data_IF_344613370065
#
_entry.id   IF_344613370065
#
_cell.length_a   1.000
_cell.length_b   1.000
_cell.length_c   1.000
_cell.angle_alpha   90.00
_cell.angle_beta   90.00
_cell.angle_gamma   90.00
#
_symmetry.space_group_name_H-M   'P 1'
#
loop_
_entity.id
_entity.type
_entity.pdbx_description
1 polymer ?
#
# COMPACT_ATOMS: atom_id res chain seq x y z
N UNK A 1 31.81 79.63 -16.25
CA UNK A 1 32.72 78.61 -16.80
C UNK A 1 31.47 77.16 -15.57
N UNK A 2 30.51 76.77 -16.40
CA UNK A 2 29.69 75.94 -15.36
C UNK A 2 30.08 74.33 -16.23
N UNK A 3 30.62 73.38 -15.19
CA UNK A 3 30.27 72.14 -15.43
C UNK A 3 29.06 71.70 -15.40
N UNK A 4 28.34 71.20 -16.58
CA UNK A 4 27.15 69.93 -16.27
C UNK A 4 27.97 68.78 -15.66
N UNK A 5 26.62 68.64 -14.64
CA UNK A 5 26.90 66.68 -14.04
C UNK A 5 26.23 65.81 -14.40
N UNK A 6 26.30 65.21 -15.85
CA UNK A 6 25.52 64.13 -16.32
C UNK A 6 25.17 62.93 -15.33
N UNK A 7 24.15 63.07 -15.06
CA UNK A 7 24.02 61.93 -14.17
C UNK A 7 23.59 61.01 -14.84
N UNK A 8 23.87 59.87 -14.94
CA UNK A 8 23.41 58.35 -15.68
C UNK A 8 22.34 57.51 -14.78
N UNK A 9 21.03 57.53 -14.44
CA UNK A 9 20.24 56.87 -13.90
C UNK A 9 20.13 55.83 -14.74
N UNK A 10 20.89 54.39 -14.34
CA UNK A 10 21.00 53.14 -14.53
C UNK A 10 19.90 52.96 -14.38
N UNK A 11 18.64 52.35 -15.12
CA UNK A 11 17.57 51.81 -15.10
C UNK A 11 18.08 50.40 -14.37
N UNK A 12 17.81 49.86 -13.76
CA UNK A 12 18.06 47.86 -13.10
C UNK A 12 16.92 47.54 -13.70
N UNK A 13 16.53 47.29 -14.78
CA UNK A 13 15.27 46.01 -15.16
C UNK A 13 15.47 44.79 -14.24
N UNK A 14 14.67 45.33 -12.92
CA UNK A 14 14.51 44.15 -11.84
C UNK A 14 13.48 43.22 -12.82
N UNK A 15 13.75 42.33 -13.61
CA UNK A 15 13.19 41.20 -14.18
C UNK A 15 12.31 40.45 -13.26
N UNK A 16 11.38 40.65 -12.58
CA UNK A 16 10.54 40.20 -11.60
C UNK A 16 10.47 38.45 -12.43
N UNK A 17 11.47 37.47 -12.65
CA UNK A 17 10.74 36.46 -13.17
C UNK A 17 9.78 36.08 -11.88
N UNK A 18 8.53 36.07 -12.52
CA UNK A 18 7.55 35.46 -11.87
C UNK A 18 7.57 33.72 -11.96
N UNK A 19 8.57 33.56 -10.64
CA UNK A 19 8.33 31.82 -10.89
C UNK A 19 7.16 31.99 -9.67
N UNK A 20 5.91 31.71 -10.63
CA UNK A 20 4.54 31.28 -10.92
C UNK A 20 5.44 29.93 -9.50
N UNK A 21 4.68 29.91 -8.43
CA UNK A 21 4.58 29.43 -7.28
C UNK A 21 4.10 27.91 -8.31
N UNK A 22 4.86 26.93 -8.33
CA UNK A 22 3.66 26.11 -8.78
C UNK A 22 2.75 25.24 -7.84
N UNK A 23 1.88 25.90 -7.57
CA UNK A 23 1.00 25.88 -6.83
C UNK A 23 -0.27 24.39 -7.27
N UNK A 24 -0.05 23.37 -6.92
CA UNK A 24 -0.43 22.20 -6.83
C UNK A 24 -1.62 22.24 -7.92
N UNK A 25 -1.68 22.10 -9.29
CA UNK A 25 -2.62 22.34 -9.75
C UNK A 25 -3.48 21.11 -9.64
N UNK A 26 -4.70 21.69 -8.78
CA UNK A 26 -5.95 20.82 -8.44
C UNK A 26 -5.97 20.05 -10.22
N UNK A 27 -6.18 19.30 -10.95
CA UNK A 27 -6.82 18.91 -12.04
C UNK A 27 -8.48 18.85 -12.18
N UNK A 28 -8.44 19.62 -13.01
CA UNK A 28 -9.89 19.87 -13.29
C UNK A 28 -10.50 18.51 -13.50
N UNK A 29 -11.82 18.27 -12.69
CA UNK A 29 -12.34 16.73 -13.01
C UNK A 29 -12.34 16.30 -14.61
N UNK A 30 -12.25 17.12 -15.79
CA UNK A 30 -12.09 17.14 -16.99
C UNK A 30 -11.37 16.63 -17.36
N UNK A 31 -10.13 16.79 -16.65
CA UNK A 31 -8.49 16.30 -17.02
C UNK A 31 -8.37 15.10 -16.24
N UNK A 32 -8.98 14.95 -15.52
CA UNK A 32 -9.15 13.21 -15.07
C UNK A 32 -9.75 12.33 -16.34
N UNK A 33 -10.83 12.68 -17.12
CA UNK A 33 -11.59 12.27 -17.51
C UNK A 33 -10.64 11.99 -18.86
N UNK A 34 -9.47 12.31 -19.22
CA UNK A 34 -8.99 12.42 -20.60
C UNK A 34 -7.98 11.32 -20.31
N UNK A 35 -7.54 10.58 -19.12
CA UNK A 35 -7.13 9.94 -18.64
C UNK A 35 -7.71 8.38 -18.26
N UNK A 36 -8.99 8.43 -18.34
CA UNK A 36 -9.40 7.45 -17.86
C UNK A 36 -10.03 6.58 -19.28
N UNK A 37 -9.36 5.71 -18.74
CA UNK A 37 -9.95 4.35 -19.63
C UNK A 37 -11.46 3.77 -19.92
N UNK A 38 -11.58 3.39 -18.46
CA UNK A 38 -12.96 2.33 -18.43
C UNK A 38 -13.00 2.49 -16.96
N UNK A 39 -14.63 2.43 -16.68
CA UNK A 39 -15.07 2.19 -15.17
C UNK A 39 -16.00 0.89 -15.07
N UNK A 40 -15.56 -0.35 -14.56
CA UNK A 40 -16.30 -1.37 -14.44
C UNK A 40 -16.63 -1.79 -13.27
N UNK A 41 -17.76 -2.67 -12.91
CA UNK A 41 -17.94 -2.98 -11.41
C UNK A 41 -17.05 -3.76 -11.09
N UNK A 42 -16.99 -3.84 -9.17
CA UNK A 42 -15.87 -4.49 -9.27
C UNK A 42 -17.33 -5.59 -8.33
N UNK A 43 -16.67 -6.45 -7.41
CA UNK A 43 -17.44 -7.29 -6.44
C UNK A 43 -17.43 -6.81 -5.22
N UNK A 44 -17.98 -7.02 -4.32
CA UNK A 44 -18.59 -5.91 -3.06
C UNK A 44 -16.99 -5.66 -2.26
N UNK A 45 -16.85 -4.78 -2.64
CA UNK A 45 -16.00 -3.84 -1.50
C UNK A 45 -14.13 -4.04 -1.46
N UNK A 46 -13.96 -4.36 -3.13
CA UNK A 46 -12.67 -4.22 -3.62
C UNK A 46 -11.62 -4.00 -2.67
N UNK A 47 -10.61 -4.48 -2.13
CA UNK A 47 -9.81 -4.53 -1.43
C UNK A 47 -8.15 -4.62 -1.74
N UNK A 48 -8.04 -5.26 -1.94
CA UNK A 48 -6.54 -5.85 -2.61
C UNK A 48 -6.59 -6.27 -3.74
N UNK A 49 -5.35 -5.99 -4.87
CA UNK A 49 -5.13 -6.34 -6.33
C UNK A 49 -3.79 -6.49 -6.66
N UNK A 50 -3.68 -7.36 -8.03
CA UNK A 50 -2.44 -7.49 -8.11
C UNK A 50 -2.50 -7.80 -9.60
N UNK A 51 -2.19 -7.64 -10.65
CA UNK A 51 -1.46 -7.84 -11.70
C UNK A 51 -0.77 -9.15 -11.87
N UNK A 52 -0.91 -9.77 -13.25
CA UNK A 52 0.11 -11.34 -12.80
C UNK A 52 0.99 -10.26 -13.71
N UNK A 53 2.73 -11.09 -14.07
CA UNK A 53 3.39 -10.54 -14.59
C UNK A 53 3.52 -10.49 -16.26
N UNK A 54 2.66 -11.22 -16.63
CA UNK A 54 2.21 -10.96 -18.08
C UNK A 54 1.74 -9.85 -18.59
N UNK A 55 1.01 -8.92 -17.53
CA UNK A 55 -0.28 -8.18 -17.46
C UNK A 55 -1.33 -8.50 -18.27
N UNK A 56 -1.61 -9.73 -18.22
CA UNK A 56 -2.61 -10.46 -18.84
C UNK A 56 -3.57 -10.24 -17.94
N UNK A 57 -3.68 -10.69 -16.55
CA UNK A 57 -5.31 -10.95 -15.93
C UNK A 57 -4.88 -10.07 -14.54
N UNK A 58 -5.88 -9.16 -14.08
CA UNK A 58 -6.42 -8.06 -12.54
C UNK A 58 -6.66 -9.26 -11.85
N UNK A 59 -6.35 -9.74 -10.81
CA UNK A 59 -7.00 -10.15 -9.71
C UNK A 59 -7.14 -9.30 -8.57
N UNK A 60 -8.40 -9.13 -7.87
CA UNK A 60 -9.25 -8.68 -7.22
C UNK A 60 -9.76 -9.60 -5.90
N UNK A 61 -9.01 -9.09 -4.80
CA UNK A 61 -9.78 -9.46 -3.69
C UNK A 61 -10.96 -8.78 -3.45
N UNK A 62 -11.76 -9.23 -2.77
CA UNK A 62 -12.98 -8.37 -2.23
C UNK A 62 -13.69 -9.36 -1.14
N UNK A 63 -14.06 -7.91 -0.13
CA UNK A 63 -14.12 -8.22 0.80
C UNK A 63 -15.82 -8.53 1.69
N UNK A 64 -16.71 -8.20 1.12
CA UNK A 64 -17.78 -8.93 1.44
C UNK A 64 -18.57 -9.97 0.07
N UNK A 65 -17.56 -10.05 -0.88
CA UNK A 65 -18.25 -11.08 -1.43
C UNK A 65 -19.26 -11.13 -2.45
N UNK A 66 -19.58 -11.86 -3.05
CA UNK A 66 -21.64 -12.13 -4.18
C UNK A 66 -22.26 -13.08 -3.12
N UNK A 67 -23.37 -12.54 -2.92
CA UNK A 67 -24.52 -13.56 -2.12
C UNK A 67 -24.76 -14.68 -3.31
N UNK A 68 -24.29 -15.85 -2.36
CA UNK A 68 -25.27 -17.33 -2.86
C UNK A 68 -26.54 -16.92 -2.91
N UNK A 69 -26.94 -17.75 -4.24
CA UNK A 69 -28.48 -17.67 -4.42
C UNK A 69 -29.01 -19.01 -3.61
N UNK A 70 -28.44 -20.02 -3.16
CA UNK A 70 -28.72 -21.26 -2.54
C UNK A 70 -29.14 -20.88 -1.29
N UNK A 71 -28.66 -19.87 -0.36
CA UNK A 71 -28.16 -19.66 1.00
C UNK A 71 -28.80 -18.59 1.38
N UNK A 72 -28.53 -17.00 0.42
CA UNK A 72 -29.15 -15.75 0.96
C UNK A 72 -27.69 -15.55 1.38
N UNK A 73 -26.36 -15.89 1.65
CA UNK A 73 -25.85 -15.34 2.05
C UNK A 73 -24.47 -14.63 1.22
N UNK A 74 -23.25 -13.78 1.70
CA UNK A 74 -22.40 -13.39 1.33
C UNK A 74 -21.62 -14.34 1.51
N UNK A 75 -20.27 -14.81 0.34
CA UNK A 75 -19.20 -15.67 0.29
C UNK A 75 -18.19 -15.05 -0.06
N UNK A 76 -17.10 -14.78 0.61
CA UNK A 76 -15.73 -14.24 -0.36
C UNK A 76 -15.39 -14.47 -1.47
N UNK A 77 -14.88 -13.66 -2.18
CA UNK A 77 -15.23 -13.29 -3.88
C UNK A 77 -13.63 -13.14 -4.10
N UNK A 78 -13.06 -13.69 -4.98
CA UNK A 78 -12.00 -12.71 -5.89
C UNK A 78 -12.53 -12.81 -7.29
N UNK A 79 -12.05 -11.78 -8.03
CA UNK A 79 -12.95 -11.70 -9.21
C UNK A 79 -11.17 -11.60 -10.50
N UNK A 80 -11.49 -12.04 -11.21
CA UNK A 80 -10.23 -12.00 -12.28
C UNK A 80 -10.77 -11.15 -13.58
N UNK A 81 -10.28 -9.88 -14.06
CA UNK A 81 -10.59 -8.95 -15.18
C UNK A 81 -9.24 -9.22 -16.09
N UNK A 82 -9.65 -9.39 -17.23
CA UNK A 82 -8.93 -9.33 -18.80
C UNK A 82 -7.95 -7.69 -18.97
N UNK A 83 -7.17 -7.83 -18.46
CA UNK A 83 -6.35 -6.38 -18.54
C UNK A 83 -6.17 -5.60 -20.27
N UNK A 84 -6.57 -6.16 -20.99
CA UNK A 84 -6.69 -5.83 -22.33
C UNK A 84 -7.76 -5.03 -22.44
N UNK A 85 -9.18 -5.83 -22.18
CA UNK A 85 -10.81 -6.07 -22.17
C UNK A 85 -10.98 -4.88 -21.13
N UNK A 86 -10.65 -4.57 -20.21
CA UNK A 86 -10.81 -4.48 -18.97
C UNK A 86 -12.37 -5.26 -18.00
N UNK A 87 -12.72 -6.38 -18.58
CA UNK A 87 -13.62 -6.61 -18.62
C UNK A 87 -13.66 -8.18 -17.58
N UNK A 88 -14.95 -8.36 -16.67
CA UNK A 88 -14.65 -9.71 -16.00
C UNK A 88 -14.30 -10.86 -16.71
N UNK A 89 -13.69 -11.60 -16.25
CA UNK A 89 -13.36 -13.23 -17.24
C UNK A 89 -14.05 -13.79 -16.16
N UNK A 90 -13.72 -14.17 -14.49
CA UNK A 90 -14.22 -15.07 -13.85
C UNK A 90 -14.00 -14.29 -12.21
N UNK A 91 -15.23 -15.06 -11.62
CA UNK A 91 -15.23 -15.11 -10.17
C UNK A 91 -15.11 -16.00 -9.23
N UNK A 92 -13.81 -15.97 -8.65
CA UNK A 92 -13.75 -17.65 -7.84
C UNK A 92 -14.27 -17.10 -6.57
N UNK A 93 -15.35 -18.16 -6.19
CA UNK A 93 -15.70 -18.40 -4.60
C UNK A 93 -14.60 -18.65 -3.53
N UNK A 94 -14.68 -18.47 -3.01
CA UNK A 94 -13.71 -18.94 -1.73
C UNK A 94 -14.57 -19.76 -0.62
N UNK A 95 -14.63 -21.04 -0.11
CA UNK A 95 -15.52 -21.80 0.93
C UNK A 95 -15.61 -20.71 1.72
N UNK A 96 -17.12 -20.52 2.26
CA UNK A 96 -17.29 -20.22 3.13
C UNK A 96 -16.94 -21.48 4.34
N UNK A 97 -16.09 -20.60 5.40
CA UNK A 97 -16.09 -21.45 6.55
C UNK A 97 -16.93 -21.35 7.61
N UNK A 98 -17.19 -22.13 8.51
CA UNK A 98 -17.79 -22.31 9.27
C UNK A 98 -19.34 -21.41 9.69
N UNK A 99 -20.16 -21.58 10.16
CA UNK A 99 -21.38 -21.16 9.84
C UNK A 99 -21.82 -19.84 10.35
N UNK A 100 -20.66 -18.99 10.70
CA UNK A 100 -21.23 -17.48 11.17
C UNK A 100 -19.71 -16.51 11.26
N UNK A 101 -19.96 -15.44 10.21
CA UNK A 101 -18.49 -14.33 9.80
C UNK A 101 -18.73 -13.79 8.90
N UNK A 102 -18.26 -12.72 8.95
CA UNK A 102 -17.63 -11.55 7.55
C UNK A 102 -16.40 -12.44 6.80
N UNK A 103 -16.33 -13.27 5.91
CA UNK A 103 -15.89 -13.96 5.58
C UNK A 103 -14.77 -12.59 4.43
N UNK A 104 -13.92 -11.68 4.15
CA UNK A 104 -13.25 -10.52 3.77
C UNK A 104 -12.00 -11.61 3.10
N UNK A 105 -12.30 -11.64 2.10
CA UNK A 105 -10.82 -10.90 1.06
C UNK A 105 -10.54 -9.94 0.84
N UNK A 106 -9.09 -10.05 1.54
CA UNK A 106 -8.56 -8.91 1.51
C UNK A 106 -7.41 -8.49 0.77
N UNK A 107 -6.16 -9.41 -0.09
CA UNK A 107 -5.14 -9.21 -0.48
C UNK A 107 -4.80 -10.19 -1.89
N UNK A 108 -4.13 -9.82 -2.50
CA UNK A 108 -3.62 -10.54 -3.52
C UNK A 108 -2.58 -10.47 -3.68
N UNK A 109 -1.38 -11.15 -4.00
CA UNK A 109 -0.13 -11.20 -4.39
C UNK A 109 -0.06 -12.93 -5.54
N UNK A 110 1.63 -12.41 -5.75
CA UNK A 110 1.52 -14.23 -6.74
C UNK A 110 2.71 -14.70 -6.40
N UNK A 111 2.93 -15.97 -6.72
CA UNK A 111 4.44 -16.97 -5.90
C UNK A 111 5.78 -16.18 -7.23
N UNK A 112 6.64 -16.20 -6.85
CA UNK A 112 7.86 -15.37 -7.30
C UNK A 112 7.72 -16.27 -9.18
N UNK A 113 7.36 -17.34 -9.40
CA UNK A 113 7.54 -17.75 -10.65
C UNK A 113 5.92 -17.84 -11.10
N UNK A 114 5.32 -16.61 -10.57
CA UNK A 114 3.86 -16.28 -10.94
C UNK A 114 2.77 -17.45 -11.43
N UNK A 115 3.21 -18.63 -10.60
CA UNK A 115 2.77 -19.99 -11.31
C UNK A 115 1.10 -19.77 -10.56
N UNK A 116 1.24 -19.09 -9.34
CA UNK A 116 0.44 -19.62 -8.23
C UNK A 116 -0.36 -18.02 -7.80
N UNK A 117 -1.39 -17.37 -7.82
CA UNK A 117 -1.93 -16.48 -7.53
C UNK A 117 -2.51 -16.84 -5.79
N UNK A 118 -2.01 -15.69 -4.60
CA UNK A 118 -2.42 -15.68 -3.01
C UNK A 118 -3.39 -14.86 -3.07
N UNK A 119 -4.64 -15.39 -2.20
CA UNK A 119 -5.54 -15.00 -2.13
C UNK A 119 -6.04 -14.84 -0.56
N UNK A 120 -5.75 -13.86 0.59
CA UNK A 120 -5.67 -14.10 1.85
C UNK A 120 -7.25 -14.03 2.21
N UNK A 121 -7.35 -14.66 2.90
CA UNK A 121 -8.95 -14.00 3.33
C UNK A 121 -8.88 -13.95 4.98
N UNK A 122 -8.97 -12.67 5.61
CA UNK A 122 -8.65 -12.30 6.79
C UNK A 122 -10.36 -13.41 7.41
N UNK A 123 -10.22 -13.71 8.84
CA UNK A 123 -10.74 -14.00 9.63
C UNK A 123 -10.84 -13.80 10.89
N UNK A 124 -12.19 -13.53 11.41
CA UNK A 124 -12.07 -12.94 13.09
C UNK A 124 -11.64 -11.70 13.85
N UNK A 125 -12.30 -10.95 14.31
CA UNK A 125 -11.87 -10.11 15.35
C UNK A 125 -11.68 -10.35 16.45
N UNK A 126 -10.34 -10.35 17.56
CA UNK A 126 -10.53 -10.89 18.87
C UNK A 126 -11.36 -10.68 20.03
N UNK A 127 -12.32 -9.51 19.29
CA UNK A 127 -13.42 -9.30 20.29
C UNK A 127 -14.37 -10.11 19.85
N UNK A 128 -14.58 -10.81 18.61
CA UNK A 128 -15.90 -11.80 18.29
C UNK A 128 -15.90 -12.92 18.54
N UNK A 129 -16.81 -13.19 19.79
CA UNK A 129 -17.05 -13.94 20.79
C UNK A 129 -17.54 -15.64 19.84
N UNK A 130 -17.62 -14.82 18.40
CA UNK A 130 -18.18 -15.94 17.46
C UNK A 130 -16.90 -16.59 16.20
N UNK A 131 -15.92 -15.82 16.62
CA UNK A 131 -14.65 -16.64 15.35
C UNK A 131 -13.56 -16.37 16.13
N UNK A 132 -13.06 -17.92 16.97
CA UNK A 132 -11.85 -17.81 17.56
C UNK A 132 -10.98 -18.11 16.11
N UNK A 133 -11.57 -18.14 14.85
CA UNK A 133 -10.81 -18.81 14.17
C UNK A 133 -9.56 -17.92 12.88
N UNK A 134 -8.36 -19.27 12.57
CA UNK A 134 -7.46 -17.88 11.77
C UNK A 134 -7.40 -17.65 10.33
N UNK A 135 -6.85 -16.95 9.64
CA UNK A 135 -7.06 -16.75 8.78
C UNK A 135 -6.23 -17.55 7.64
N UNK A 136 -7.03 -17.34 6.34
CA UNK A 136 -6.34 -18.36 5.18
C UNK A 136 -5.96 -18.13 3.90
N UNK A 137 -5.27 -18.87 3.28
CA UNK A 137 -4.76 -18.15 2.09
C UNK A 137 -5.29 -19.51 1.01
N UNK A 138 -6.15 -18.57 -0.32
CA UNK A 138 -6.71 -19.83 -1.47
C UNK A 138 -5.76 -19.42 -2.07
N UNK A 139 -5.26 -20.67 -2.86
CA UNK A 139 -3.86 -20.95 -3.58
C UNK A 139 -4.92 -20.71 -4.92
N UNK A 140 -4.15 -20.27 -5.99
CA UNK A 140 -5.09 -20.12 -7.33
C UNK A 140 -3.67 -20.53 -8.31
N UNK A 141 -4.01 -21.50 -9.30
CA UNK A 141 -3.05 -21.82 -10.55
C UNK A 141 -3.49 -20.32 -11.44
N UNK A 142 -2.67 -19.93 -11.86
CA UNK A 142 -2.71 -18.67 -12.53
C UNK A 142 -3.29 -19.14 -13.64
N UNK A 143 -2.45 -20.10 -14.46
CA UNK A 143 -3.06 -20.39 -16.09
C UNK A 143 -4.53 -21.37 -16.03
N UNK A 144 -4.87 -21.91 -14.82
CA UNK A 144 -6.30 -22.47 -14.94
C UNK A 144 -7.47 -21.70 -14.35
N UNK A 145 -6.69 -20.78 -14.04
CA UNK A 145 -7.61 -19.62 -12.94
C UNK A 145 -8.71 -20.21 -11.57
N UNK A 146 -8.06 -21.73 -11.53
CA UNK A 146 -8.91 -23.01 -10.25
C UNK A 146 -8.34 -22.71 -8.88
N UNK A 147 -8.90 -22.60 -7.42
CA UNK A 147 -8.60 -22.53 -6.98
C UNK A 147 -8.21 -24.66 -6.58
N UNK A 148 -6.68 -24.15 -5.90
CA UNK A 148 -6.06 -25.60 -5.73
C UNK A 148 -6.02 -26.16 -4.34
N UNK A 149 -5.44 -25.39 -3.94
CA UNK A 149 -5.13 -25.30 -2.02
C UNK A 149 -6.17 -24.03 -1.18
N UNK A 150 -6.05 -24.69 0.22
CA UNK A 150 -6.01 -23.79 1.45
C UNK A 150 -5.13 -24.24 2.11
N UNK A 151 -4.53 -23.26 2.56
CA UNK A 151 -3.17 -22.99 3.64
C UNK A 151 -3.58 -22.11 4.77
N UNK A 152 -4.02 -22.70 5.84
CA UNK A 152 -3.84 -21.95 7.30
C UNK A 152 -2.88 -21.40 7.38
N UNK A 153 -2.89 -19.90 8.11
CA UNK A 153 -2.37 -19.18 8.08
C UNK A 153 -2.00 -19.01 9.87
N UNK A 154 -2.97 -19.56 10.73
CA UNK A 154 -3.03 -19.75 11.96
C UNK A 154 -2.74 -18.40 12.97
N UNK A 155 -2.71 -17.41 11.98
CA UNK A 155 -3.18 -15.68 12.62
C UNK A 155 -4.28 -15.24 12.56
N UNK A 156 -4.43 -14.49 12.95
CA UNK A 156 -6.01 -13.49 12.95
C UNK A 156 -5.92 -11.91 11.73
N UNK A 157 -7.17 -11.86 10.94
CA UNK A 157 -6.65 -10.68 10.31
C UNK A 157 -6.20 -10.46 9.09
N UNK A 158 -5.57 -11.59 8.21
CA UNK A 158 -5.05 -11.34 7.52
C UNK A 158 -5.31 -10.24 6.36
N UNK A 159 -4.49 -9.17 6.06
CA UNK A 159 -4.25 -8.36 5.41
C UNK A 159 -3.38 -8.37 4.38
N UNK A 160 -2.15 -8.48 4.36
CA UNK A 160 -1.26 -8.37 3.38
C UNK A 160 -0.32 -9.44 3.25
N UNK A 161 -0.23 -9.93 1.60
CA UNK A 161 0.40 -10.93 1.56
C UNK A 161 1.95 -10.21 1.27
N UNK A 162 3.27 -10.79 1.42
CA UNK A 162 4.22 -10.34 0.84
C UNK A 162 5.61 -11.29 0.79
N UNK A 163 5.72 -11.51 -0.89
CA UNK A 163 6.44 -12.45 -1.39
C UNK A 163 8.42 -12.48 -1.06
N UNK A 164 9.12 -12.93 -0.45
CA UNK A 164 10.73 -12.77 -0.13
C UNK A 164 11.26 -12.94 -1.62
N UNK A 165 12.10 -11.79 -1.51
CA UNK A 165 12.78 -12.05 -2.49
C UNK A 165 14.16 -13.93 -2.36
N UNK A 166 14.55 -14.30 -3.35
CA UNK A 166 14.99 -15.15 -3.31
C UNK A 166 16.41 -14.68 -2.34
N UNK A 167 16.62 -15.93 -1.44
CA UNK A 167 17.86 -15.04 -0.27
C UNK A 167 19.38 -15.07 -1.30
N UNK A 168 20.05 -13.98 -1.65
CA UNK A 168 21.48 -14.09 -2.64
C UNK A 168 22.47 -14.48 -1.54
N UNK A 169 22.37 -16.14 -2.41
CA UNK A 169 23.85 -17.31 -2.03
C UNK A 169 23.18 -18.43 -1.26
N UNK A 170 22.01 -18.56 -1.30
CA UNK A 170 20.80 -19.91 -1.12
C UNK A 170 20.54 -20.38 -2.35
N UNK A 171 21.18 -21.81 -2.52
CA UNK A 171 21.04 -22.39 -3.14
C UNK A 171 19.69 -22.82 -3.38
N UNK A 172 18.63 -22.98 -2.63
CA UNK A 172 17.75 -23.92 -2.47
C UNK A 172 16.75 -23.17 -2.72
N UNK A 173 16.90 -21.90 -3.19
CA UNK A 173 15.66 -20.77 -4.00
C UNK A 173 14.14 -20.69 -3.50
N UNK A 174 14.06 -20.71 -2.04
CA UNK A 174 12.93 -21.06 -1.05
C UNK A 174 11.87 -20.20 -1.63
N UNK A 175 10.79 -20.32 -1.94
CA UNK A 175 9.53 -19.16 -2.10
C UNK A 175 9.36 -19.23 -0.75
N UNK A 176 9.38 -17.72 0.14
CA UNK A 176 8.76 -18.01 1.22
C UNK A 176 7.59 -16.85 1.10
N UNK A 177 6.87 -16.81 1.76
CA UNK A 177 5.26 -16.10 1.79
C UNK A 177 5.16 -15.42 3.06
N UNK A 178 5.19 -14.02 4.04
CA UNK A 178 4.92 -13.69 4.90
C UNK A 178 3.33 -12.86 4.61
N UNK A 179 2.43 -13.21 6.08
CA UNK A 179 1.34 -12.96 5.64
C UNK A 179 0.86 -12.15 6.85
N UNK A 180 0.86 -10.69 6.87
CA UNK A 180 0.74 -9.80 8.25
C UNK A 180 -0.85 -10.24 8.97
N UNK A 181 -0.88 -10.51 9.90
CA UNK A 181 -1.96 -10.59 11.00
C UNK A 181 -2.65 -9.55 11.69
N UNK A 182 -3.20 -9.07 11.33
CA UNK A 182 -3.69 -7.27 11.92
C UNK A 182 -4.25 -7.47 13.09
N UNK A 183 -4.81 -8.54 13.88
CA UNK A 183 -5.64 -9.22 14.95
C UNK A 183 -4.72 -9.98 16.07
N UNK A 184 -3.80 -10.45 15.24
CA UNK A 184 -2.92 -11.01 16.39
C UNK A 184 -2.00 -11.13 16.79
N UNK A 185 -0.60 -9.79 15.66
CA UNK A 185 0.15 -9.45 16.18
C UNK A 185 1.03 -9.91 15.82
N UNK A 186 1.13 -10.81 14.89
CA UNK A 186 2.46 -11.23 14.24
C UNK A 186 2.27 -11.89 12.50
N UNK A 187 3.23 -12.35 12.13
CA UNK A 187 3.57 -12.89 10.48
C UNK A 187 3.40 -13.98 10.72
N UNK A 188 2.56 -14.66 9.57
CA UNK A 188 2.27 -16.40 9.09
C UNK A 188 3.71 -16.42 8.31
N UNK A 189 3.91 -17.45 8.14
CA UNK A 189 5.13 -17.80 7.40
C UNK A 189 5.00 -18.63 6.55
N UNK A 190 4.74 -18.48 5.23
CA UNK A 190 4.61 -19.86 4.59
C UNK A 190 5.57 -20.32 3.78
N UNK A 191 6.28 -21.27 3.28
CA UNK A 191 6.78 -22.23 2.21
C UNK A 191 5.87 -22.55 0.76
N UNK A 192 5.85 -21.84 0.08
CA UNK A 192 5.57 -22.47 -1.18
C UNK A 192 5.90 -22.94 -2.02
N UNK A 193 7.88 -22.90 -1.61
CA UNK A 193 8.68 -23.96 -2.79
C UNK A 193 8.07 -25.24 -3.73
N UNK A 194 7.32 -26.38 -2.58
CA UNK A 194 6.93 -27.14 -3.19
C UNK A 194 5.46 -27.44 -3.69
N UNK A 195 5.01 -26.25 -3.71
CA UNK A 195 3.67 -26.11 -4.02
C UNK A 195 3.20 -27.02 -5.47
N UNK A 196 2.01 -27.83 -5.19
CA UNK A 196 1.43 -28.58 -6.30
C UNK A 196 -0.05 -28.71 -6.58
N UNK A 197 -0.75 -28.51 -7.60
CA UNK A 197 -2.15 -29.11 -7.98
C UNK A 197 -1.70 -30.40 -7.81
N UNK A 198 -2.29 -31.84 -6.88
CA UNK A 198 -2.10 -32.67 -6.49
C UNK A 198 -3.86 -33.22 -6.23
N UNK A 199 -4.79 -32.84 -6.64
CA UNK A 199 -6.06 -32.90 -6.03
C UNK A 199 -6.42 -32.65 -4.56
N UNK A 200 -5.36 -32.41 -3.72
CA UNK A 200 -6.00 -32.18 -2.12
C UNK A 200 -5.79 -31.17 -1.74
N UNK A 201 -6.87 -30.99 -1.42
CA UNK A 201 -6.73 -29.19 -1.46
C UNK A 201 -6.53 -28.11 -0.03
N UNK A 202 -5.81 -29.58 1.08
CA UNK A 202 -5.46 -29.41 1.96
C UNK A 202 -4.12 -28.79 1.57
N UNK A 203 -3.42 -27.19 1.93
CA UNK A 203 -2.44 -27.10 2.24
C UNK A 203 -1.47 -26.84 3.40
N UNK A 204 -2.44 -27.51 4.65
CA UNK A 204 -1.42 -27.46 6.30
C UNK A 204 0.07 -27.41 6.08
N UNK A 205 0.64 -28.11 5.40
CA UNK A 205 2.08 -28.71 5.10
C UNK A 205 2.62 -27.51 4.34
N UNK A 206 2.24 -26.27 4.12
CA UNK A 206 3.15 -25.18 3.57
C UNK A 206 3.16 -24.18 4.86
N UNK A 207 2.71 -24.25 6.21
CA UNK A 207 2.84 -23.53 7.15
C UNK A 207 3.88 -23.72 7.49
N UNK A 208 4.39 -22.76 7.85
CA UNK A 208 6.52 -23.16 8.54
C UNK A 208 5.88 -22.62 9.83
N UNK A 209 5.29 -21.15 10.56
CA UNK A 209 5.25 -21.05 11.73
C UNK A 209 4.74 -19.44 12.23
N UNK A 210 4.54 -18.94 12.93
CA UNK A 210 4.85 -17.40 12.96
C UNK A 210 5.62 -16.72 14.30
N UNK A 211 5.91 -15.50 13.16
CA UNK A 211 6.77 -14.68 14.03
C UNK A 211 5.97 -13.85 14.71
N UNK A 212 6.18 -14.09 15.82
CA UNK A 212 5.33 -13.06 17.44
C UNK A 212 6.21 -11.82 16.91
N UNK A 213 5.36 -10.50 16.79
CA UNK A 213 6.10 -9.84 16.91
C UNK A 213 6.03 -8.95 18.38
N UNK A 214 6.62 -7.91 18.68
CA UNK A 214 6.83 -7.19 20.46
C UNK A 214 6.88 -6.29 20.11
N UNK A 215 6.39 -5.43 20.91
CA UNK A 215 6.70 -3.91 20.86
C UNK A 215 6.73 -3.25 22.12
N UNK A 216 7.83 -2.51 22.41
CA UNK A 216 7.88 -1.55 23.81
C UNK A 216 7.15 -0.15 23.88
N UNK A 217 6.49 -0.39 22.87
CA UNK A 217 5.86 1.34 22.08
C UNK A 217 4.32 0.80 22.66
N UNK A 218 3.08 1.76 22.98
CA UNK A 218 2.11 1.45 23.23
C UNK A 218 1.37 2.58 22.79
N UNK A 219 0.29 2.88 22.05
CA UNK A 219 -0.65 3.76 21.31
C UNK A 219 -1.99 3.38 22.42
N UNK A 220 -1.98 4.63 23.34
CA UNK A 220 -3.03 4.63 24.81
C UNK A 220 -4.27 4.99 23.82
N UNK A 221 -4.30 5.26 22.75
CA UNK A 221 -6.22 4.96 21.71
C UNK A 221 -5.79 3.91 21.01
N UNK A 222 -4.96 3.10 20.95
CA UNK A 222 -5.19 0.95 20.54
C UNK A 222 -6.87 0.82 21.28
N UNK A 223 -7.55 0.19 20.30
CA UNK A 223 -8.27 -0.63 20.58
C UNK A 223 -8.29 -1.81 21.18
N UNK A 224 -7.44 -2.21 21.60
CA UNK A 224 -7.02 -3.36 22.09
C UNK A 224 -5.86 -4.21 21.43
N UNK A 225 -5.23 -3.52 19.99
CA UNK A 225 -4.56 -3.98 19.36
C UNK A 225 -2.90 -3.00 19.71
N UNK A 226 -2.15 -4.09 20.05
CA UNK A 226 -1.01 -2.62 20.20
C UNK A 226 -0.44 -2.56 18.60
N UNK A 227 0.00 -3.31 17.78
CA UNK A 227 0.81 -3.59 16.84
C UNK A 227 0.22 -3.60 15.33
N UNK A 228 -0.93 -4.35 14.82
CA UNK A 228 -1.48 -4.43 13.95
C UNK A 228 -0.83 -4.21 12.97
N UNK A 229 -0.15 -5.40 12.27
CA UNK A 229 1.24 -5.67 11.21
C UNK A 229 0.19 -5.44 10.07
N UNK A 230 1.12 -4.18 9.47
CA UNK A 230 0.36 -3.89 7.98
C UNK A 230 0.92 -4.19 6.73
N UNK A 231 1.67 -3.22 6.26
CA UNK A 231 2.87 -2.73 5.03
C UNK A 231 4.17 -4.23 5.46
N UNK A 232 4.39 -4.59 4.54
CA UNK A 232 5.45 -5.58 4.51
C UNK A 232 6.22 -5.87 3.28
N UNK A 233 7.42 -5.58 3.81
CA UNK A 233 8.70 -5.20 2.57
C UNK A 233 10.18 -5.76 2.55
N UNK A 234 10.54 -6.46 1.32
CA UNK A 234 11.52 -7.20 2.01
C UNK A 234 12.99 -6.29 1.44
N UNK A 235 13.92 -6.51 1.77
CA UNK A 235 15.29 -6.34 1.68
C UNK A 235 15.43 -7.09 0.15
N UNK A 236 16.31 -6.17 -0.88
CA UNK A 236 16.22 -7.14 -1.88
C UNK A 236 17.09 -8.27 -2.47
N UNK A 237 18.17 -8.80 -1.40
CA UNK A 237 18.69 -9.62 -1.15
C UNK A 237 17.85 -10.88 -0.49
N UNK A 238 16.89 -10.69 -0.32
CA UNK A 238 15.86 -11.25 0.90
C UNK A 238 16.14 -11.62 2.15
N UNK A 239 16.92 -11.03 2.48
CA UNK A 239 17.65 -11.30 4.03
C UNK A 239 16.99 -10.31 5.33
N UNK A 240 15.96 -10.12 5.13
CA UNK A 240 15.41 -8.77 6.17
C UNK A 240 14.02 -8.50 5.78
N UNK A 241 13.28 -8.28 6.77
CA UNK A 241 12.00 -7.84 6.37
C UNK A 241 11.93 -6.16 7.13
N UNK A 242 10.32 -5.77 6.55
CA UNK A 242 10.34 -4.32 6.81
C UNK A 242 9.16 -4.15 7.56
N UNK A 243 8.29 -4.00 8.40
CA UNK A 243 7.03 -4.67 8.76
C UNK A 243 6.40 -3.03 9.08
N UNK A 244 5.04 -2.95 9.06
CA UNK A 244 4.95 -1.55 9.69
C UNK A 244 3.89 -1.88 10.81
N UNK A 245 3.95 -1.72 12.09
CA UNK A 245 3.20 -1.58 12.56
C UNK A 245 2.56 -0.01 13.07
N UNK A 246 0.86 -0.67 12.26
CA UNK A 246 0.30 0.10 12.59
C UNK A 246 -0.52 0.97 13.35
N UNK A 247 -1.04 0.46 14.81
CA UNK A 247 -1.30 0.97 15.35
C UNK A 247 -0.22 1.90 16.81
N UNK A 248 1.13 0.90 16.52
CA UNK A 248 1.90 1.84 16.94
C UNK A 248 3.09 2.77 16.34
N UNK A 249 3.11 2.68 15.27
CA UNK A 249 3.53 3.79 14.13
C UNK A 249 4.80 3.35 14.00
N UNK A 250 5.18 2.25 14.55
CA UNK A 250 7.05 1.96 14.34
C UNK A 250 7.24 1.15 13.52
N UNK A 251 8.51 1.09 12.95
CA UNK A 251 9.51 0.20 12.30
C UNK A 251 9.61 -1.29 12.71
N UNK A 252 9.70 -2.31 12.41
CA UNK A 252 9.95 -3.65 12.68
C UNK A 252 10.94 -4.47 11.60
N UNK A 253 11.92 -4.74 11.97
CA UNK A 253 12.80 -5.17 11.39
C UNK A 253 13.12 -6.70 11.64
N UNK A 254 12.78 -7.95 10.58
CA UNK A 254 13.02 -9.21 10.65
C UNK A 254 13.96 -9.83 10.27
N UNK A 255 14.67 -10.97 10.37
CA UNK A 255 15.65 -11.58 10.53
C UNK A 255 14.81 -12.68 9.29
N UNK A 256 14.92 -11.91 7.66
CA UNK A 256 13.50 -13.45 6.98
C UNK A 256 14.53 -14.47 6.52
N UNK A 257 15.47 -14.69 6.96
CA UNK A 257 16.27 -15.76 7.28
C UNK A 257 15.41 -16.91 8.07
N UNK A 258 16.10 -16.30 9.81
CA UNK A 258 15.44 -16.95 11.01
C UNK A 258 14.18 -16.88 11.31
N UNK A 259 13.27 -16.24 10.66
CA UNK A 259 11.99 -15.90 10.79
C UNK A 259 11.96 -15.37 12.28
N UNK A 260 12.66 -14.19 12.94
CA UNK A 260 13.12 -13.72 14.13
C UNK A 260 12.81 -12.03 13.81
N UNK A 261 12.35 -11.20 15.01
CA UNK A 261 12.48 -10.02 15.05
C UNK A 261 13.73 -9.25 15.33
N UNK A 262 14.56 -8.50 15.07
CA UNK A 262 15.76 -7.99 15.41
C UNK A 262 15.78 -6.92 16.09
N UNK A 263 14.88 -5.82 15.29
CA UNK A 263 14.58 -4.76 16.10
C UNK A 263 13.18 -4.29 15.60
N UNK A 264 12.99 -2.69 16.50
CA UNK A 264 12.34 -2.10 16.88
C UNK A 264 12.59 -0.47 16.73
N UNK A 265 12.04 0.02 15.42
CA UNK A 265 12.65 2.29 15.32
C UNK A 265 10.75 2.55 16.36
N UNK A 266 11.31 3.04 17.18
CA UNK A 266 10.32 4.18 17.83
C UNK A 266 9.66 4.73 16.46
N UNK A 267 8.42 5.11 16.78
CA UNK A 267 7.24 6.19 16.33
C UNK A 267 7.93 7.55 15.68
N UNK A 268 7.83 7.48 14.46
CA UNK A 268 8.22 8.97 14.04
C UNK A 268 7.64 9.85 15.24
N UNK A 269 8.47 10.90 15.58
CA UNK A 269 8.17 12.44 16.45
C UNK A 269 8.09 13.30 15.36
N UNK A 270 6.60 14.22 14.84
CA UNK A 270 6.55 14.88 14.32
C UNK A 270 5.57 15.81 14.77
N UNK A 271 6.04 17.31 14.97
CA UNK A 271 5.39 18.11 15.25
C UNK A 271 4.07 18.79 14.75
N UNK A 272 3.55 17.97 13.34
CA UNK A 272 2.36 18.13 12.62
C UNK A 272 2.06 16.53 13.01
N UNK A 273 2.23 15.93 13.40
CA UNK A 273 1.65 14.31 13.35
C UNK A 273 0.74 14.83 15.23
N UNK A 274 -0.39 15.02 15.36
CA UNK A 274 -0.42 14.83 16.91
C UNK A 274 -1.00 13.43 16.60
N UNK A 275 0.13 12.79 17.65
CA UNK A 275 -0.30 11.41 18.76
C UNK A 275 -0.43 10.30 17.19
N UNK A 276 -1.09 10.17 15.98
CA UNK A 276 -1.17 9.01 15.21
C UNK A 276 -0.33 8.67 14.19
N UNK A 277 0.33 8.75 14.31
CA UNK A 277 1.24 8.26 12.82
C UNK A 277 0.49 7.39 11.84
N UNK A 278 -0.15 6.21 12.27
CA UNK A 278 -0.37 5.28 11.54
C UNK A 278 0.29 5.14 10.18
N UNK A 279 1.14 4.40 10.35
CA UNK A 279 2.52 3.37 9.46
C UNK A 279 1.45 2.98 8.28
N UNK A 280 1.24 2.63 7.31
CA UNK A 280 -0.06 2.09 6.35
C UNK A 280 0.55 0.54 5.33
N UNK A 281 1.33 1.53 5.05
CA UNK A 281 1.59 1.36 3.25
C UNK A 281 3.07 0.82 3.21
N UNK A 282 3.95 0.20 2.40
CA UNK A 282 5.51 0.08 2.32
C UNK A 282 5.48 -0.27 0.85
N UNK A 283 6.35 0.04 0.32
CA UNK A 283 6.92 -0.24 -1.16
C UNK A 283 8.59 0.32 -1.53
N UNK A 284 9.40 -1.09 -1.92
CA UNK A 284 10.32 -0.61 -2.03
C UNK A 284 10.84 -0.58 -3.57
N UNK A 285 11.79 0.77 -3.59
CA UNK A 285 12.74 0.75 -5.38
C UNK A 285 13.17 -0.62 -5.33
N UNK A 286 13.29 -0.98 -6.78
CA UNK A 286 13.61 -2.38 -7.50
C UNK A 286 15.33 -2.57 -6.86
N UNK A 287 16.00 -1.63 -6.35
CA UNK A 287 16.88 -1.91 -6.53
C UNK A 287 17.14 -1.99 -4.89
N UNK A 288 16.30 -2.06 -4.03
CA UNK A 288 16.44 -2.52 -2.57
C UNK A 288 16.42 -1.33 -1.84
N UNK A 289 17.36 -0.31 -2.21
CA UNK A 289 18.40 0.78 -1.72
C UNK A 289 17.32 1.64 -1.02
N UNK A 290 15.82 2.00 -1.26
CA UNK A 290 14.85 3.11 -0.28
C UNK A 290 13.16 2.08 -0.45
N UNK A 291 12.54 2.71 0.46
CA UNK A 291 11.45 2.36 0.76
C UNK A 291 10.72 3.50 0.81
N UNK A 292 9.15 3.54 0.41
CA UNK A 292 8.42 4.51 0.33
C UNK A 292 7.33 4.36 1.56
N UNK A 293 6.77 4.83 2.41
CA UNK A 293 5.87 4.62 3.30
C UNK A 293 4.62 5.53 3.22
N UNK A 294 3.03 5.49 3.21
CA UNK A 294 2.40 5.90 3.79
C UNK A 294 2.22 6.22 5.37
N UNK A 295 1.95 7.74 5.77
CA UNK A 295 1.29 7.75 7.31
C UNK A 295 0.03 8.17 6.89
N UNK A 296 -0.90 7.31 7.01
CA UNK A 296 -2.42 7.18 6.79
C UNK A 296 -3.19 8.98 7.72
N UNK A 297 -2.82 9.01 8.98
CA UNK A 297 -3.81 9.62 9.71
C UNK A 297 -2.68 11.36 10.09
N UNK A 298 -1.19 11.06 9.29
CA UNK A 298 -0.28 12.14 9.31
C UNK A 298 -1.03 12.74 7.79
N UNK A 299 -1.42 12.01 6.65
CA UNK A 299 -1.54 13.06 5.57
C UNK A 299 -0.43 12.88 4.82
N UNK A 300 0.86 11.62 4.76
CA UNK A 300 1.94 12.14 4.15
C UNK A 300 2.62 10.99 3.79
N UNK A 301 3.30 11.05 2.72
CA UNK A 301 4.49 9.80 2.24
C UNK A 301 6.08 10.48 2.52
N UNK A 302 6.60 9.70 3.11
CA UNK A 302 7.69 9.26 3.31
C UNK A 302 9.28 8.58 2.80
N UNK A 303 10.00 8.57 2.49
CA UNK A 303 11.03 7.71 1.83
C UNK A 303 12.23 7.27 2.85
N UNK A 304 13.06 6.28 2.89
CA UNK A 304 13.67 5.68 3.90
C UNK A 304 14.58 5.25 3.25
N UNK A 305 15.98 5.30 3.58
CA UNK A 305 16.91 4.38 3.38
C UNK A 305 17.42 2.84 4.02
N UNK A 306 16.93 1.58 3.14
CA UNK A 306 16.49 0.74 3.55
C UNK A 306 18.17 0.21 4.04
N UNK A 307 19.19 0.47 3.67
CA UNK A 307 21.14 0.35 4.20
C UNK A 307 20.92 0.82 5.46
N UNK A 308 20.79 1.84 5.74
CA UNK A 308 20.78 2.62 7.16
C UNK A 308 19.61 1.79 7.94
N UNK A 309 18.87 1.14 7.48
CA UNK A 309 17.42 0.91 8.27
C UNK A 309 18.51 -0.38 9.22
N UNK A 310 18.76 -1.49 7.94
CA UNK A 310 19.11 -2.77 8.37
C UNK A 310 20.31 -2.22 8.89
N UNK A 311 21.21 -1.17 8.87
CA UNK A 311 22.96 -1.66 9.60
C UNK A 311 22.68 -1.18 11.07
N UNK A 312 21.20 -0.06 11.53
CA UNK A 312 20.75 0.13 12.68
C UNK A 312 20.44 -0.65 13.50
N UNK A 313 19.23 -1.64 12.58
CA UNK A 313 18.67 -2.47 13.39
C UNK A 313 19.51 -3.63 13.58
N UNK A 314 20.74 -4.01 12.88
CA UNK A 314 21.83 -5.08 13.17
C UNK A 314 22.53 -4.69 14.62
N UNK A 315 23.29 -3.17 14.17
CA UNK A 315 24.06 -2.37 15.50
C UNK A 315 22.99 -2.59 16.69
N UNK A 316 21.61 -2.59 16.78
CA UNK A 316 20.73 -2.43 18.00
C UNK A 316 20.45 -3.98 18.67
N UNK A 317 20.53 -5.10 17.51
CA UNK A 317 20.34 -6.35 18.18
C UNK A 317 21.65 -6.31 18.49
N UNK A 318 23.52 -6.62 18.35
CA UNK A 318 24.50 -6.55 18.60
C UNK A 318 24.45 -6.49 20.04
N UNK A 319 23.97 -4.94 20.23
CA UNK A 319 24.25 -4.15 21.48
C UNK A 319 23.27 -5.20 22.60
N UNK A 320 22.44 -5.58 22.16
CA UNK A 320 21.23 -6.03 23.28
C UNK A 320 19.81 -5.55 23.56
N UNK A 321 19.71 -4.04 22.94
CA UNK A 321 18.86 -3.38 22.91
C UNK A 321 17.34 -3.63 22.36
N UNK A 322 18.04 -3.88 20.77
CA UNK A 322 16.75 -4.32 19.86
C UNK A 322 15.85 -3.37 19.83
N UNK A 323 15.85 -1.96 20.10
CA UNK A 323 15.01 -0.76 19.88
C UNK A 323 15.73 0.41 19.36
N UNK A 324 15.72 1.18 18.38
CA UNK A 324 16.30 2.43 18.11
C UNK A 324 14.95 3.59 18.21
N UNK A 325 15.48 4.66 18.50
CA UNK A 325 14.85 6.12 19.41
C UNK A 325 14.05 6.47 18.12
N UNK A 326 13.48 7.23 18.10
CA UNK A 326 12.17 7.86 17.49
C UNK A 326 13.94 8.99 16.79
N UNK A 327 14.81 9.58 17.14
CA UNK A 327 15.99 10.27 16.97
C UNK A 327 16.31 9.65 15.21
N UNK A 328 16.11 8.31 15.43
CA UNK A 328 16.85 7.81 14.33
C UNK A 328 15.83 7.54 12.77
N UNK A 329 14.61 8.05 13.25
CA UNK A 329 14.48 8.63 11.99
C UNK A 329 15.44 9.64 11.39
N UNK A 330 15.75 10.12 11.99
CA UNK A 330 16.50 11.87 11.35
C UNK A 330 17.70 11.05 10.20
N UNK A 331 18.09 9.35 10.64
CA UNK A 331 19.27 8.79 9.97
C UNK A 331 18.60 8.50 8.85
N UNK A 332 17.56 7.82 8.69
CA UNK A 332 17.12 7.04 7.51
C UNK A 332 16.30 7.78 6.76
N UNK A 333 15.57 8.92 7.12
CA UNK A 333 14.88 9.76 6.14
C UNK A 333 15.31 10.45 4.86
N UNK A 334 15.10 9.96 3.46
CA UNK A 334 15.77 10.78 2.56
C UNK A 334 14.58 12.13 2.23
N UNK A 335 15.28 12.87 2.00
CA UNK A 335 14.58 14.40 1.76
C UNK A 335 13.94 13.83 0.56
N UNK A 336 12.88 14.50 -0.12
CA UNK A 336 12.03 14.88 -1.18
C UNK A 336 12.93 16.20 -1.47
N UNK A 337 13.34 16.17 -2.62
CA UNK A 337 14.19 17.70 -3.49
C UNK A 337 13.04 18.98 -3.94
N UNK A 338 12.14 18.85 -3.47
CA UNK A 338 10.76 19.89 -3.54
C UNK A 338 11.28 21.41 -3.98
N UNK A 339 10.18 21.36 -5.35
CA UNK A 339 10.51 23.30 -5.07
C UNK A 339 10.75 24.42 -4.13
N UNK A 340 10.01 24.14 -2.77
CA UNK A 340 10.29 24.99 -1.69
C UNK A 340 11.25 24.25 -0.77
N UNK A 341 12.37 23.72 -1.46
CA UNK A 341 13.01 23.16 -0.42
C UNK A 341 12.87 21.38 -0.09
N UNK A 342 13.49 21.44 0.68
CA UNK A 342 14.08 19.20 1.09
C UNK A 342 12.79 19.36 2.23
N UNK A 343 11.81 18.11 1.92
CA UNK A 343 11.19 17.82 2.99
C UNK A 343 10.93 16.37 3.45
N UNK A 344 11.42 15.98 4.51
CA UNK A 344 11.76 14.41 4.74
C UNK A 344 10.05 14.01 5.15
N UNK A 345 9.14 14.60 4.88
CA UNK A 345 7.93 14.41 4.52
C UNK A 345 7.09 15.15 3.93
N UNK A 346 6.48 14.21 2.43
CA UNK A 346 5.69 14.50 1.76
C UNK A 346 4.26 15.16 2.29
N UNK A 347 3.97 16.23 2.90
CA UNK A 347 2.70 16.34 3.36
C UNK A 347 1.55 16.24 2.09
N UNK A 348 0.59 15.25 1.87
CA UNK A 348 -0.48 15.25 0.88
C UNK A 348 -1.88 16.41 1.33
N UNK A 349 -1.88 16.88 0.32
CA UNK A 349 -3.18 17.92 0.45
C UNK A 349 -4.54 17.41 -0.18
N UNK A 350 -5.65 17.62 0.51
CA UNK A 350 -7.06 16.99 0.24
C UNK A 350 -7.24 17.90 -1.25
N UNK A 351 -8.63 17.48 -1.79
CA UNK A 351 -8.83 18.51 -2.85
C UNK A 351 -8.80 19.61 -2.43
N UNK A 352 -8.83 21.01 -3.00
CA UNK A 352 -8.94 22.32 -2.75
C UNK A 352 -10.40 22.15 -2.43
N UNK A 353 -11.06 23.10 -1.33
CA UNK A 353 -11.92 23.62 -0.68
C UNK A 353 -12.98 23.51 -1.78
N UNK A 354 -12.85 24.77 -3.25
CA UNK A 354 -13.64 24.78 -4.41
C UNK A 354 -13.83 23.45 -5.26
N UNK A 355 -13.50 22.19 -5.31
CA UNK A 355 -13.19 20.74 -5.79
C UNK A 355 -14.63 20.36 -5.76
N UNK A 356 -15.59 20.25 -6.68
CA UNK A 356 -16.87 19.91 -6.75
C UNK A 356 -17.00 17.95 -5.60
N UNK A 357 -16.17 17.44 -5.86
CA UNK A 357 -15.62 16.48 -4.63
C UNK A 357 -15.89 16.70 -3.13
N UNK A 358 -15.52 18.15 -2.99
CA UNK A 358 -15.29 18.12 -1.51
C UNK A 358 -16.47 18.91 -1.57
N UNK A 359 -17.47 17.86 -0.64
CA UNK A 359 -19.19 18.67 -0.39
C UNK A 359 -18.90 19.08 0.92
N UNK A 360 -17.83 18.71 1.78
CA UNK A 360 -17.57 19.36 3.17
C UNK A 360 -16.88 19.45 4.22
N UNK A 361 -16.79 20.84 4.65
CA UNK A 361 -15.27 21.03 5.30
C UNK A 361 -15.12 19.94 6.18
N UNK A 362 -15.94 19.37 6.88
CA UNK A 362 -15.14 18.21 7.91
C UNK A 362 -14.25 16.76 7.18
N UNK A 363 -14.22 17.30 6.00
CA UNK A 363 -13.80 15.88 5.05
C UNK A 363 -12.14 16.28 4.34
N UNK A 364 -11.36 17.16 5.18
CA UNK A 364 -10.27 17.68 4.71
C UNK A 364 -8.76 16.88 4.96
N UNK A 365 -9.04 15.41 5.64
CA UNK A 365 -7.62 14.72 5.61
C UNK A 365 -7.70 13.58 4.10
N UNK A 366 -6.68 13.62 3.75
CA UNK A 366 -6.12 13.13 2.42
C UNK A 366 -6.03 11.78 2.72
N UNK A 367 -5.48 11.26 4.07
CA UNK A 367 -5.69 9.66 4.44
C UNK A 367 -5.09 8.75 3.62
N UNK A 368 -3.67 9.05 2.95
CA UNK A 368 -3.01 8.26 2.33
C UNK A 368 -2.79 7.10 2.55
N UNK A 369 -3.15 5.80 2.08
CA UNK A 369 -3.59 4.19 2.50
C UNK A 369 -2.75 3.63 1.45
N UNK A 370 -2.89 2.96 0.20
CA UNK A 370 -1.95 1.82 -0.37
C UNK A 370 -1.30 3.17 -1.68
N UNK A 371 0.32 1.88 -1.19
CA UNK A 371 0.85 3.01 -2.27
C UNK A 371 1.61 2.13 -3.55
N UNK A 372 1.53 2.42 -4.42
CA UNK A 372 2.87 1.65 -5.81
C UNK A 372 3.61 2.34 -6.32
N UNK A 373 4.64 1.82 -6.16
CA UNK A 373 5.55 2.40 -7.49
C UNK A 373 5.44 1.95 -8.72
N UNK A 374 5.98 2.65 -9.61
CA UNK A 374 6.61 2.83 -11.08
C UNK A 374 7.32 1.21 -11.53
N UNK A 375 7.11 0.80 -12.07
CA UNK A 375 7.84 -0.92 -11.88
C UNK A 375 8.91 -0.76 -12.68
N UNK A 376 9.01 0.26 -13.43
CA UNK A 376 9.93 0.39 -14.77
C UNK A 376 11.71 1.17 -14.02
N UNK A 377 11.43 2.43 -13.56
CA UNK A 377 12.42 3.16 -13.07
C UNK A 377 11.97 4.11 -11.81
N UNK A 378 11.40 3.46 -10.98
CA UNK A 378 10.54 3.84 -9.56
C UNK A 378 10.47 5.40 -9.74
N UNK A 379 10.40 6.07 -10.76
CA UNK A 379 10.16 7.26 -10.83
C UNK A 379 9.03 8.01 -10.44
N UNK A 380 7.66 7.47 -10.30
CA UNK A 380 6.26 7.57 -10.19
C UNK A 380 5.99 6.96 -8.98
N UNK A 381 5.70 7.54 -7.85
CA UNK A 381 4.89 7.10 -6.65
C UNK A 381 3.21 7.53 -6.58
N UNK A 382 2.61 6.59 -6.78
CA UNK A 382 0.92 6.61 -6.99
C UNK A 382 0.31 6.03 -5.49
N UNK A 383 -0.40 7.24 -5.03
CA UNK A 383 -0.92 7.25 -3.73
C UNK A 383 -2.49 7.35 -3.61
N UNK A 384 -3.11 5.95 -2.89
CA UNK A 384 -4.52 6.38 -2.75
C UNK A 384 -5.05 7.24 -1.87
N UNK A 385 -5.50 8.02 -1.97
CA UNK A 385 -6.63 8.41 -0.30
C UNK A 385 -7.88 8.31 0.01
N UNK A 386 -7.74 7.38 1.11
CA UNK A 386 -9.48 7.33 1.49
C UNK A 386 -10.34 8.55 1.42
N UNK A 387 -10.32 9.07 1.62
CA UNK A 387 -11.14 10.46 2.41
C UNK A 387 -12.22 10.07 3.38
N UNK A 388 -11.78 10.93 4.60
CA UNK A 388 -12.82 9.56 5.52
C UNK A 388 -13.17 11.29 6.46
N UNK A 389 -14.31 11.10 6.67
CA UNK A 389 -14.44 12.44 7.99
C UNK A 389 -13.21 12.61 8.68
N UNK A 390 -12.46 13.95 9.56
CA UNK A 390 -12.12 14.09 10.07
C UNK A 390 -12.48 13.81 11.36
N UNK A 391 -13.50 13.69 11.74
CA UNK A 391 -14.45 13.47 13.29
C UNK A 391 -14.50 12.31 13.72
N UNK A 392 -14.79 11.65 12.40
CA UNK A 392 -14.73 10.11 12.61
C UNK A 392 -14.22 9.51 11.47
N UNK A 393 -13.42 8.62 11.59
CA UNK A 393 -12.63 7.46 10.40
C UNK A 393 -13.99 6.55 9.70
N UNK A 394 -14.32 6.44 10.63
CA UNK A 394 -15.65 5.31 10.20
C UNK A 394 -16.55 5.58 9.63
N UNK A 395 -16.99 6.77 9.20
CA UNK A 395 -17.99 7.59 8.48
C UNK A 395 -17.27 7.87 7.19
N UNK A 396 -18.16 7.34 6.18
CA UNK A 396 -17.66 7.29 5.03
C UNK A 396 -18.69 7.63 4.29
N UNK A 397 -19.05 9.15 3.13
CA UNK A 397 -19.82 8.74 2.41
C UNK A 397 -19.38 8.25 1.37
N UNK A 398 -20.19 7.26 0.52
CA UNK A 398 -19.79 6.57 -0.98
C UNK A 398 -20.41 7.67 -2.10
N UNK A 399 -20.87 9.04 -1.92
CA UNK A 399 -20.99 9.87 -2.57
C UNK A 399 -19.36 10.80 -2.95
N UNK A 400 -18.30 10.70 -1.86
CA UNK A 400 -17.60 11.41 -1.82
C UNK A 400 -15.78 10.49 -2.42
N UNK A 401 -15.72 10.94 -3.98
CA UNK A 401 -14.64 10.42 -4.13
C UNK A 401 -13.00 10.75 -3.83
N UNK A 402 -12.36 10.23 -3.47
CA UNK A 402 -11.17 9.61 -3.08
C UNK A 402 -10.48 10.10 -4.16
N UNK A 403 -9.17 9.89 -3.96
CA UNK A 403 -8.11 10.53 -4.97
C UNK A 403 -7.56 9.74 -5.04
N UNK A 404 -6.11 9.31 -6.44
CA UNK A 404 -5.15 8.71 -6.22
C UNK A 404 -3.98 10.05 -7.04
N UNK A 405 -3.00 10.40 -6.24
CA UNK A 405 -2.10 10.96 -6.47
C UNK A 405 -1.10 10.63 -7.44
N UNK A 406 -0.41 10.95 -8.15
CA UNK A 406 0.80 10.75 -8.91
C UNK A 406 1.68 11.81 -8.81
N UNK A 407 2.68 10.95 -8.35
CA UNK A 407 4.12 12.02 -7.44
C UNK A 407 5.25 11.83 -8.05
N UNK A 408 5.94 12.72 -8.79
CA UNK A 408 7.31 12.37 -9.00
C UNK A 408 8.17 12.16 -8.08
N UNK A 409 8.75 10.96 -7.78
CA UNK A 409 9.22 10.86 -6.85
C UNK A 409 11.15 12.02 -6.32
N UNK A 410 11.47 12.26 -7.44
CA UNK A 410 12.73 12.93 -7.78
C UNK A 410 12.06 14.06 -6.89
N UNK A 411 11.56 15.22 -6.98
CA UNK A 411 11.55 16.38 -6.40
C UNK A 411 9.64 16.53 -5.96
N UNK A 412 9.52 15.42 -5.44
CA UNK A 412 8.31 15.57 -4.40
C UNK A 412 7.00 16.09 -5.13
N UNK A 413 6.99 16.46 -6.31
CA UNK A 413 5.84 17.02 -7.35
C UNK A 413 4.67 16.39 -7.34
N UNK A 414 3.37 16.52 -6.80
CA UNK A 414 2.02 15.99 -7.15
C UNK A 414 2.14 16.74 -8.54
N UNK A 415 2.40 15.74 -9.57
CA UNK A 415 1.83 15.81 -11.04
C UNK A 415 0.28 15.75 -11.40
N UNK A 416 0.36 15.04 -10.49
CA UNK A 416 -1.46 15.20 -11.18
C UNK A 416 -2.48 14.17 -10.11
N UNK A 417 -3.70 14.65 -9.87
CA UNK A 417 -4.46 14.07 -9.10
C UNK A 417 -5.70 13.26 -9.57
N UNK A 418 -5.51 11.62 -9.78
CA UNK A 418 -6.93 11.18 -10.65
C UNK A 418 -7.86 10.93 -9.74
N UNK A 419 -9.06 10.75 -9.61
CA UNK A 419 -10.45 10.36 -9.19
C UNK A 419 -10.11 8.64 -9.24
N UNK A 420 -10.08 8.59 -7.93
CA UNK A 420 -9.60 7.08 -7.55
C UNK A 420 -11.30 6.00 -7.00
N UNK A 421 -12.42 6.54 -7.05
CA UNK A 421 -13.38 6.45 -6.33
C UNK A 421 -13.60 5.94 -5.49
N UNK A 422 -14.75 5.96 -4.36
CA UNK A 422 -15.40 5.91 -3.26
C UNK A 422 -14.42 5.29 -2.11
N UNK A 423 -13.73 6.05 -1.47
CA UNK A 423 -12.75 5.10 -0.42
C UNK A 423 -11.92 4.60 -1.21
N UNK A 424 -11.21 4.80 -2.22
CA UNK A 424 -9.81 4.16 -2.78
C UNK A 424 -8.84 3.20 -1.67
N UNK A 425 -9.04 2.03 -1.76
CA UNK A 425 -8.06 1.01 -0.78
C UNK A 425 -7.14 0.29 -1.72
N UNK A 426 -7.92 -0.45 -2.57
CA UNK A 426 -7.08 -1.51 -4.22
C UNK A 426 -6.32 -0.59 -4.62
N UNK A 427 -4.93 -0.27 -5.01
CA UNK A 427 -4.26 0.23 -5.85
C UNK A 427 -3.19 -1.03 -6.53
N UNK A 428 -3.53 -0.77 -7.96
CA UNK A 428 -2.14 -1.81 -8.55
C UNK A 428 -1.89 -0.70 -9.85
N UNK A 429 -0.09 -1.25 -10.61
CA UNK A 429 0.14 -1.10 -11.84
C UNK A 429 0.42 -1.93 -12.41
N UNK A 430 0.53 -1.87 -14.02
CA UNK A 430 0.37 -3.03 -14.73
C UNK A 430 1.93 -3.13 -14.49
N UNK A 431 2.66 -4.29 -14.65
CA UNK A 431 3.89 -4.47 -14.97
C UNK A 431 4.67 -3.75 -16.01
N UNK A 432 3.91 -3.66 -17.03
CA UNK A 432 4.98 -2.54 -18.08
C UNK A 432 4.88 -0.55 -17.55
N UNK A 433 4.43 -0.75 -16.42
CA UNK A 433 3.93 0.53 -15.80
C UNK A 433 2.96 1.58 -16.96
N UNK A 434 2.06 0.91 -17.52
CA UNK A 434 0.96 1.67 -18.36
C UNK A 434 -0.29 1.99 -18.28
N UNK A 435 -0.64 0.88 -17.39
CA UNK A 435 -2.15 0.95 -17.00
C UNK A 435 -2.29 0.70 -15.18
N UNK A 436 -2.29 2.32 -14.69
CA UNK A 436 -2.86 2.17 -13.12
C UNK A 436 -4.15 1.52 -13.21
N UNK A 437 -4.82 0.74 -11.94
CA UNK A 437 -5.67 0.53 -11.25
C UNK A 437 -6.41 0.83 -10.17
N UNK A 438 -6.90 1.63 -9.75
CA UNK A 438 -7.72 2.66 -8.62
C UNK A 438 -9.22 1.08 -7.98
N UNK A 439 -9.31 0.83 -6.90
CA UNK A 439 -10.27 0.21 -6.25
C UNK A 439 -11.21 1.15 -5.59
N UNK A 440 -12.18 1.40 -5.70
CA UNK A 440 -13.08 1.98 -5.05
C UNK A 440 -14.04 1.01 -4.02
N UNK A 441 -13.94 1.43 -3.11
CA UNK A 441 -14.10 0.33 -1.77
C UNK A 441 -15.40 0.26 -1.59
N UNK A 442 -16.20 1.56 -1.53
CA UNK A 442 -17.78 1.87 -1.20
C UNK A 442 -18.38 2.09 -2.57
N UNK A 443 -18.03 2.21 -3.43
CA UNK A 443 -18.68 2.14 -4.66
C UNK A 443 -18.77 1.30 -5.63
N UNK A 444 -17.94 0.21 -5.35
CA UNK A 444 -17.76 -1.45 -6.14
C UNK A 444 -17.24 -1.27 -7.30
N UNK A 445 -16.21 -0.62 -7.47
CA UNK A 445 -15.92 -0.30 -9.44
C UNK A 445 -14.20 -0.31 -9.22
N UNK A 446 -13.92 -0.26 -10.29
CA UNK A 446 -12.82 -0.52 -10.91
C UNK A 446 -12.12 0.84 -11.37
N UNK A 447 -11.34 1.63 -11.28
CA UNK A 447 -11.20 2.67 -12.52
C UNK A 447 -9.64 2.48 -12.86
N UNK A 448 -9.83 2.58 -14.61
CA UNK A 448 -8.37 2.31 -15.10
C UNK A 448 -7.98 3.59 -15.69
N UNK A 449 -6.45 4.03 -15.83
CA UNK A 449 -6.38 5.19 -15.81
C UNK A 449 -4.72 4.51 -17.05
N UNK A 450 -4.73 5.32 -18.38
CA UNK A 450 -3.93 5.22 -19.34
C UNK A 450 -2.92 6.11 -19.02
N UNK A 451 -2.21 5.81 -18.11
CA UNK A 451 -0.19 6.66 -17.30
C UNK A 451 0.25 7.01 -18.37
N UNK A 452 0.86 5.70 -19.06
CA UNK A 452 1.66 6.14 -20.37
C UNK A 452 1.00 7.75 -20.74
N UNK A 453 -0.16 7.73 -21.36
CA UNK A 453 -0.22 9.51 -21.72
C UNK A 453 -0.30 10.11 -20.90
N UNK A 454 -0.61 9.92 -19.99
CA UNK A 454 -0.53 11.01 -18.71
C UNK A 454 0.77 11.34 -18.71
N UNK A 455 1.64 10.52 -18.31
CA UNK A 455 3.37 10.79 -17.98
C UNK A 455 4.24 11.47 -19.79
N UNK A 456 3.75 10.95 -20.56
CA UNK A 456 3.93 11.84 -22.16
C UNK A 456 3.69 13.19 -22.31
N UNK A 457 2.27 13.40 -21.63
CA UNK A 457 1.93 15.19 -21.58
C UNK A 457 3.07 15.47 -20.57
N UNK A 458 2.86 14.95 -19.39
CA UNK A 458 3.70 15.58 -18.32
C UNK A 458 5.74 15.82 -18.41
N UNK A 459 5.88 14.90 -19.34
CA UNK A 459 7.24 15.03 -19.50
C UNK A 459 7.67 16.27 -20.84
N UNK A 460 6.65 16.29 -21.64
CA UNK A 460 6.80 17.21 -22.95
C UNK A 460 6.82 18.61 -22.05
N UNK A 461 6.60 18.73 -21.37
CA UNK A 461 6.60 20.05 -20.72
C UNK A 461 7.91 20.57 -19.74
#
# INVERSE_FOLDING_TARGET
>A
MVRQLSILVGLSLVVFAHFASASQRALDTKSTQDFLMDVEPAGCQPKGMKVDAAGEYLYVAEMCGKKDPATNKRVPTASIYDMRTHKLTRTLITPAGAKHGILANTEVDFSLDDKWALVARAEGDKNSEVFPNFGMISIVDARTQKIVKYVPVKGRGSKIIARRPFVTGDSAKKQIVYIANYFSDDISVLDITNLKDNGNTNGSEHFVGLIKLKTKFQNPASHGYFIAPRGVAFTADGKYAIILATETGSLMVVDAVKHVQIAEVAPIEHSTFQRDVNVRHIVTTLDGKMAYLSHMRGNAVSRISVDKLIAGALAAQKAGHGTLPASFWNDILIPFNTPTGPKKLLVLEHYPKDHPNFANKDWDLAHPNTIVLDPIENRYLYVSHRTTSNKDYTIIDPKIKGKVDVIDTHNGTVIMSLVGGAQPTALEISPNGETLISGGFKDDKLYFYDIKKLLRIYEAK
#
